data_IF_375151848534
#
_entry.id   IF_375151848534
#
_cell.length_a   1.000
_cell.length_b   1.000
_cell.length_c   1.000
_cell.angle_alpha   90.00
_cell.angle_beta   90.00
_cell.angle_gamma   90.00
#
_symmetry.space_group_name_H-M   'P 1'
#
loop_
_entity.id
_entity.type
_entity.pdbx_description
1 polymer ?
#
# COMPACT_ATOMS: atom_id res chain seq x y z
N UNK A 1 -62.13 -7.70 -21.35
CA UNK A 1 -62.76 -6.46 -20.14
C UNK A 1 -62.07 -6.77 -19.29
N UNK A 2 -60.90 -5.74 -19.01
CA UNK A 2 -60.71 -3.80 -18.58
C UNK A 2 -61.18 -3.73 -17.41
N UNK A 3 -60.82 -3.39 -16.41
CA UNK A 3 -60.73 -2.17 -15.72
C UNK A 3 -61.71 -2.22 -14.17
N UNK A 4 -61.56 -1.74 -13.22
CA UNK A 4 -61.04 -1.18 -12.67
C UNK A 4 -61.03 -1.03 -10.67
N UNK A 5 -59.98 -0.55 -10.07
CA UNK A 5 -60.16 0.27 -8.90
C UNK A 5 -61.03 0.32 -7.86
N UNK A 6 -60.61 0.20 -6.63
CA UNK A 6 -60.42 1.41 -5.90
C UNK A 6 -59.83 0.82 -4.26
N UNK A 7 -58.89 0.64 -3.83
CA UNK A 7 -58.22 1.52 -2.80
C UNK A 7 -59.35 1.81 -1.66
N UNK A 8 -58.44 1.45 -0.72
CA UNK A 8 -58.46 2.19 1.00
C UNK A 8 -57.13 1.84 1.33
N UNK A 9 -56.50 3.26 1.56
CA UNK A 9 -55.58 3.64 2.62
C UNK A 9 -55.22 3.39 3.96
N UNK A 10 -54.73 2.24 4.75
CA UNK A 10 -54.37 2.84 6.18
C UNK A 10 -52.85 1.87 6.03
N UNK A 11 -52.14 3.09 6.28
CA UNK A 11 -51.08 3.15 7.18
C UNK A 11 -50.22 2.88 7.83
N UNK A 12 -48.43 3.22 7.98
CA UNK A 12 -47.98 2.24 8.33
C UNK A 12 -46.39 3.02 7.92
N UNK A 13 -46.05 3.92 8.36
CA UNK A 13 -44.74 4.80 8.31
C UNK A 13 -43.73 3.40 8.64
N UNK A 14 -42.51 3.07 8.00
CA UNK A 14 -41.62 2.06 8.79
C UNK A 14 -40.20 3.24 8.20
N UNK A 15 -40.34 4.24 8.96
CA UNK A 15 -39.33 5.16 8.49
C UNK A 15 -38.02 4.00 9.33
N UNK A 16 -37.87 3.33 9.07
CA UNK A 16 -37.02 2.29 9.36
C UNK A 16 -35.67 1.76 8.64
N UNK A 17 -34.77 2.11 7.99
CA UNK A 17 -33.81 1.76 7.85
C UNK A 17 -32.78 2.29 6.97
N UNK A 18 -32.41 3.64 7.08
CA UNK A 18 -31.21 3.87 6.77
C UNK A 18 -29.88 2.55 6.91
N UNK A 19 -29.67 2.12 5.56
CA UNK A 19 -28.73 0.59 5.67
C UNK A 19 -27.67 1.71 5.86
N UNK A 20 -27.17 1.95 6.67
CA UNK A 20 -26.06 2.38 6.57
C UNK A 20 -25.00 1.44 6.26
N UNK A 21 -24.01 1.45 5.16
CA UNK A 21 -23.38 0.49 4.12
C UNK A 21 -22.23 1.01 5.45
N UNK A 22 -21.80 -0.21 5.39
CA UNK A 22 -20.33 0.00 7.02
C UNK A 22 -19.65 0.75 5.56
N UNK A 23 -19.05 2.09 5.54
CA UNK A 23 -17.83 2.06 4.65
C UNK A 23 -16.77 0.87 5.15
N UNK A 24 -16.32 0.21 4.33
CA UNK A 24 -15.59 -1.28 4.51
C UNK A 24 -14.22 0.10 4.36
N UNK A 25 -14.15 1.16 4.57
CA UNK A 25 -12.67 1.86 3.86
C UNK A 25 -11.63 1.67 5.52
N UNK A 26 -10.69 1.66 5.52
CA UNK A 26 -10.08 1.32 6.75
C UNK A 26 -10.29 2.36 7.64
N UNK A 27 -10.42 1.86 8.93
CA UNK A 27 -10.68 2.36 9.82
C UNK A 27 -9.72 3.60 10.34
N UNK A 28 -9.82 4.66 10.67
CA UNK A 28 -8.72 5.77 10.99
C UNK A 28 -7.57 5.66 11.18
N UNK A 29 -7.19 4.41 12.48
CA UNK A 29 -6.45 3.85 13.12
C UNK A 29 -5.46 3.64 11.89
N UNK A 30 -6.69 2.60 11.25
CA UNK A 30 -5.31 1.74 9.94
C UNK A 30 -5.07 3.10 8.85
N UNK A 31 -5.66 3.96 8.60
CA UNK A 31 -5.01 4.65 7.46
C UNK A 31 -3.69 5.36 8.65
N UNK A 32 -4.04 5.91 9.74
CA UNK A 32 -3.11 6.53 9.96
C UNK A 32 -1.40 5.40 10.18
N UNK A 33 -1.59 4.12 10.37
CA UNK A 33 -0.73 3.22 10.14
C UNK A 33 -0.32 3.02 8.96
N UNK A 34 -0.71 2.92 8.16
CA UNK A 34 -0.51 3.14 6.43
C UNK A 34 0.30 4.06 5.92
N UNK A 35 -0.38 5.54 6.42
CA UNK A 35 0.52 6.31 6.02
C UNK A 35 2.09 6.91 6.69
N UNK A 36 2.37 6.36 8.10
CA UNK A 36 3.21 6.36 8.96
C UNK A 36 4.23 5.28 8.15
N UNK A 37 3.63 4.21 7.75
CA UNK A 37 4.68 3.14 7.14
C UNK A 37 4.95 3.62 5.80
N UNK A 38 3.92 4.23 4.84
CA UNK A 38 4.73 4.98 3.51
C UNK A 38 5.25 5.97 3.60
N UNK A 39 5.28 6.68 4.82
CA UNK A 39 6.56 8.04 5.47
C UNK A 39 7.85 7.26 5.27
N UNK A 40 7.70 5.63 6.30
CA UNK A 40 8.94 5.32 6.26
C UNK A 40 9.91 4.77 5.08
N UNK A 41 9.04 4.02 4.63
CA UNK A 41 9.22 3.33 3.11
C UNK A 41 10.23 4.89 2.52
N UNK A 42 9.26 5.69 1.84
CA UNK A 42 9.74 7.03 1.46
C UNK A 42 11.29 7.43 2.07
N UNK A 43 11.67 7.76 3.79
CA UNK A 43 12.52 8.02 4.04
C UNK A 43 13.77 7.11 3.74
N UNK A 44 13.67 6.25 4.09
CA UNK A 44 14.45 4.98 3.40
C UNK A 44 14.77 4.97 2.56
N UNK A 45 13.97 4.96 1.12
CA UNK A 45 14.43 5.08 -0.03
C UNK A 45 15.19 6.29 -0.05
N UNK A 46 14.93 7.32 0.32
CA UNK A 46 15.65 8.53 0.24
C UNK A 46 17.10 8.56 0.74
N UNK A 47 17.29 7.99 1.88
CA UNK A 47 18.84 7.84 2.45
C UNK A 47 19.26 6.71 1.73
N UNK A 48 18.81 5.95 0.73
CA UNK A 48 20.03 5.31 -0.14
C UNK A 48 20.62 6.14 -1.05
N UNK A 49 22.11 5.64 -1.56
CA UNK A 49 22.79 6.45 -2.02
C UNK A 49 22.64 6.37 -3.51
N UNK A 50 22.80 7.43 -4.34
CA UNK A 50 22.02 7.49 -5.38
C UNK A 50 21.70 6.32 -6.90
N UNK A 51 23.72 5.60 -6.73
CA UNK A 51 23.64 4.26 -7.48
C UNK A 51 22.72 3.40 -7.12
N UNK A 52 21.90 3.20 -5.94
CA UNK A 52 21.43 1.97 -5.31
C UNK A 52 20.06 2.48 -5.40
N UNK A 53 19.46 3.58 -5.55
CA UNK A 53 18.38 4.30 -5.70
C UNK A 53 18.25 3.87 -6.95
N UNK A 54 18.80 4.39 -7.85
CA UNK A 54 18.51 4.10 -9.74
C UNK A 54 18.52 3.05 -9.84
N UNK A 55 18.73 1.86 -9.63
CA UNK A 55 18.89 -0.12 -9.44
C UNK A 55 17.57 -0.26 -8.65
N UNK A 56 17.32 0.31 -8.01
CA UNK A 56 16.08 -0.32 -7.02
C UNK A 56 14.92 0.14 -8.12
N UNK A 57 15.10 1.48 -8.40
CA UNK A 57 13.71 1.89 -9.24
C UNK A 57 13.74 1.33 -10.82
N UNK A 58 14.83 1.11 -11.01
CA UNK A 58 14.17 0.22 -12.28
C UNK A 58 13.99 -1.13 -11.93
N UNK A 59 14.16 -1.62 -10.60
CA UNK A 59 14.20 -3.37 -10.52
C UNK A 59 12.43 -3.06 -10.33
N UNK A 60 12.45 -2.52 -9.05
CA UNK A 60 11.04 -2.35 -8.45
C UNK A 60 9.49 -1.52 -8.94
N UNK A 61 10.20 -0.27 -9.89
CA UNK A 61 9.43 0.73 -10.28
C UNK A 61 8.98 0.41 -11.85
N UNK A 62 9.93 -0.10 -12.66
CA UNK A 62 9.96 -0.33 -13.75
C UNK A 62 9.95 -1.69 -14.55
N UNK A 63 10.20 -2.47 -13.45
CA UNK A 63 10.29 -3.59 -13.41
C UNK A 63 11.14 -4.65 -14.21
N UNK A 64 12.41 -3.91 -14.40
CA UNK A 64 13.62 -4.43 -14.80
C UNK A 64 13.88 -5.65 -13.84
N UNK A 65 14.96 -6.53 -14.89
CA UNK A 65 15.90 -7.53 -13.92
C UNK A 65 17.22 -6.51 -13.61
N UNK A 66 17.83 -7.00 -12.59
CA UNK A 66 19.23 -6.51 -12.49
C UNK A 66 20.17 -6.50 -13.86
N UNK A 67 20.01 -7.41 -14.66
CA UNK A 67 20.54 -7.31 -16.15
C UNK A 67 20.40 -6.52 -16.57
N UNK A 68 19.15 -6.38 -17.15
CA UNK A 68 18.85 -5.11 -17.90
C UNK A 68 18.63 -3.31 -17.45
N UNK A 69 18.79 -3.06 -15.84
CA UNK A 69 19.36 -2.25 -15.43
C UNK A 69 20.83 -2.04 -15.53
N UNK A 70 21.33 -3.13 -15.55
CA UNK A 70 22.89 -2.71 -15.56
C UNK A 70 23.17 -2.30 -17.40
N UNK A 71 22.37 -2.77 -18.07
CA UNK A 71 22.31 -2.27 -19.28
C UNK A 71 21.97 -0.85 -19.64
N UNK A 72 20.66 -0.47 -18.96
CA UNK A 72 20.42 0.83 -18.66
C UNK A 72 21.12 1.86 -18.26
N UNK A 73 21.59 1.39 -16.71
CA UNK A 73 22.73 2.27 -16.52
C UNK A 73 24.42 2.28 -16.44
N UNK A 74 24.38 1.82 -17.86
CA UNK A 74 26.33 1.46 -18.30
C UNK A 74 26.93 1.15 -17.63
N UNK A 75 26.50 -0.52 -16.35
CA UNK A 75 27.35 -1.10 -15.67
C UNK A 75 27.77 -2.40 -15.95
N UNK A 76 28.94 -2.79 -15.09
CA UNK A 76 28.68 -4.22 -14.91
C UNK A 76 27.40 -4.89 -14.55
N UNK A 77 27.16 -6.01 -15.10
CA UNK A 77 26.16 -6.92 -14.32
C UNK A 77 26.16 -7.16 -12.65
N UNK A 78 27.93 -7.46 -12.40
CA UNK A 78 27.96 -7.83 -10.90
C UNK A 78 27.88 -6.74 -10.10
N UNK A 79 27.97 -5.41 -11.11
CA UNK A 79 28.21 -4.26 -10.10
C UNK A 79 26.62 -3.82 -9.55
N UNK A 80 25.48 -4.10 -10.80
CA UNK A 80 24.33 -3.56 -10.34
C UNK A 80 23.78 -4.75 -9.52
N UNK A 81 23.81 -6.21 -9.63
CA UNK A 81 23.58 -7.08 -8.63
C UNK A 81 23.81 -6.78 -7.14
N UNK A 82 25.16 -6.30 -7.26
CA UNK A 82 25.95 -5.65 -6.21
C UNK A 82 24.96 -5.02 -5.31
N UNK A 83 25.03 -3.75 -6.17
CA UNK A 83 24.01 -2.57 -6.00
C UNK A 83 22.75 -2.87 -5.46
N UNK A 84 21.96 -3.74 -6.11
CA UNK A 84 20.47 -4.23 -5.45
C UNK A 84 20.29 -4.47 -4.43
N UNK A 85 21.51 -5.58 -4.29
CA UNK A 85 22.17 -6.42 -2.92
C UNK A 85 21.95 -5.77 -1.89
N UNK A 86 22.77 -4.73 -1.73
CA UNK A 86 23.12 -3.67 -0.44
C UNK A 86 21.76 -2.83 -0.44
N UNK A 87 21.41 -2.49 -1.59
CA UNK A 87 20.18 -1.63 -1.32
C UNK A 87 18.98 -2.50 -0.37
N UNK A 88 18.63 -2.91 -0.90
CA UNK A 88 17.48 -4.10 -0.33
C UNK A 88 17.98 -4.37 1.29
N UNK A 89 19.48 -5.06 1.19
CA UNK A 89 19.95 -4.91 2.80
C UNK A 89 19.58 -3.70 3.96
N UNK A 90 19.58 -2.52 3.09
CA UNK A 90 19.69 -0.93 4.00
C UNK A 90 18.49 -0.64 4.11
N UNK A 91 17.95 -0.93 3.20
CA UNK A 91 15.88 -0.83 3.00
C UNK A 91 15.71 -1.98 4.06
N UNK A 92 15.74 -3.50 4.61
CA UNK A 92 15.97 -3.87 5.25
C UNK A 92 15.71 -3.45 6.83
N UNK A 93 17.36 -2.96 6.92
CA UNK A 93 17.67 -2.49 8.11
C UNK A 93 16.89 -1.48 8.97
N UNK A 94 16.71 -0.07 7.69
CA UNK A 94 16.33 0.88 8.66
C UNK A 94 14.37 0.57 8.35
N UNK A 95 13.94 -0.54 7.62
CA UNK A 95 12.22 -0.50 7.95
C UNK A 95 12.18 -1.70 9.37
N UNK A 96 13.17 -3.00 10.07
CA UNK A 96 12.91 -3.36 10.71
C UNK A 96 12.85 -2.35 12.30
N UNK A 97 12.43 -1.19 12.04
CA UNK A 97 12.83 -0.28 13.36
C UNK A 97 11.50 0.24 13.17
N UNK A 98 10.25 0.22 13.39
CA UNK A 98 9.49 0.40 13.85
C UNK A 98 8.82 -1.06 14.57
N UNK A 99 8.21 -0.98 15.92
CA UNK A 99 7.63 -2.05 16.71
C UNK A 99 6.25 -2.33 16.21
N UNK A 100 5.91 -3.60 15.49
CA UNK A 100 4.74 -4.20 14.95
C UNK A 100 3.75 -3.52 16.09
N UNK A 101 2.80 -2.74 15.92
CA UNK A 101 1.90 -2.06 17.50
C UNK A 101 0.29 -3.62 17.20
N UNK A 102 0.84 -4.19 15.83
CA UNK A 102 -0.37 -5.35 16.48
C UNK A 102 0.69 -6.40 16.95
N UNK A 103 1.07 -6.84 16.84
CA UNK A 103 2.38 -7.76 17.81
C UNK A 103 1.99 -7.32 19.64
N UNK A 104 1.80 -6.07 20.30
CA UNK A 104 1.41 -5.88 21.70
C UNK A 104 -0.25 -5.99 21.93
N UNK A 105 -0.82 -6.12 21.14
CA UNK A 105 -2.54 -6.34 21.23
C UNK A 105 -3.27 -7.77 21.61
N UNK A 106 -1.89 -9.01 21.77
CA UNK A 106 -2.44 -10.30 22.15
C UNK A 106 -1.57 -10.89 22.82
N UNK A 107 -1.71 -10.12 24.28
CA UNK A 107 -0.78 -10.56 25.73
C UNK A 107 -1.34 -10.67 26.85
#
# INVERSE_FOLDING_TARGET
VRSEARHRKDAGADDSTLQAIPDAGPGPDETVVDRERSLLLHSALAELPQPQREVVHLAYFAGRTYRQAAVELGIPEGTAKTRLRSALRSLAETLADPPDPALERGA
#
